data_IF_136993582689
#
_entry.id   IF_136993582689
#
_cell.length_a   1.000
_cell.length_b   1.000
_cell.length_c   1.000
_cell.angle_alpha   90.00
_cell.angle_beta   90.00
_cell.angle_gamma   90.00
#
_symmetry.space_group_name_H-M   'P 1'
#
loop_
_entity.id
_entity.type
_entity.pdbx_description
1 polymer ?
#
# COMPACT_ATOMS: atom_id res chain seq x y z
N UNK A 1 17.03 5.94 50.73
CA UNK A 1 15.94 6.48 49.91
C UNK A 1 16.47 6.08 48.89
N UNK A 2 16.61 4.92 47.53
CA UNK A 2 17.07 5.08 46.45
C UNK A 2 16.11 5.76 45.42
N UNK A 3 16.29 7.27 44.93
CA UNK A 3 15.91 7.40 43.86
C UNK A 3 15.16 6.15 42.45
N UNK A 4 14.47 5.62 42.30
CA UNK A 4 13.73 5.41 41.16
C UNK A 4 13.81 6.48 40.17
N UNK A 5 14.58 6.62 39.27
CA UNK A 5 14.88 7.07 37.57
C UNK A 5 13.66 6.14 37.12
N UNK A 6 12.96 7.28 37.32
CA UNK A 6 11.43 6.16 36.32
C UNK A 6 11.85 6.66 34.61
N UNK A 7 12.21 5.77 33.96
CA UNK A 7 11.67 5.51 32.48
C UNK A 7 10.65 6.00 31.86
N UNK A 8 10.20 6.85 31.10
CA UNK A 8 8.53 7.33 30.71
C UNK A 8 8.28 5.95 29.91
N UNK A 9 9.47 5.39 29.22
CA UNK A 9 9.02 3.81 28.36
C UNK A 9 9.10 2.70 29.12
N UNK A 10 8.68 1.51 28.83
CA UNK A 10 8.65 0.22 28.94
C UNK A 10 10.09 -0.29 28.75
N UNK A 11 10.50 -1.13 30.10
CA UNK A 11 11.79 -1.76 29.58
C UNK A 11 11.50 -2.88 28.35
N UNK A 12 12.73 -2.78 27.28
CA UNK A 12 12.69 -3.90 26.46
C UNK A 12 11.89 -5.26 26.84
N UNK A 13 11.81 -6.46 25.77
CA UNK A 13 10.98 -7.26 26.28
C UNK A 13 12.49 -8.04 26.94
N UNK A 14 12.18 -9.01 27.62
CA UNK A 14 13.03 -9.68 28.30
C UNK A 14 14.02 -10.89 27.41
N UNK A 15 13.02 -10.87 26.03
CA UNK A 15 13.91 -11.81 25.05
C UNK A 15 15.19 -11.50 24.03
N UNK A 16 15.54 -10.22 24.70
CA UNK A 16 17.39 -10.14 24.40
C UNK A 16 18.22 -10.35 25.04
N UNK A 17 17.99 -11.33 26.30
CA UNK A 17 18.45 -11.87 26.79
C UNK A 17 19.12 -13.31 26.21
N UNK A 18 18.12 -13.69 24.81
CA UNK A 18 18.39 -14.89 24.73
C UNK A 18 19.64 -14.72 23.60
N UNK A 19 19.93 -13.46 23.33
CA UNK A 19 21.14 -13.11 22.65
C UNK A 19 22.38 -13.20 23.32
N UNK A 20 23.49 -13.99 22.87
CA UNK A 20 24.30 -14.38 24.09
C UNK A 20 25.51 -13.11 23.00
N UNK A 21 26.55 -14.90 22.73
CA UNK A 21 27.22 -14.71 21.18
C UNK A 21 27.28 -14.32 19.99
N UNK A 22 26.38 -13.58 19.34
CA UNK A 22 25.98 -13.73 17.93
C UNK A 22 27.26 -13.65 16.92
N UNK A 23 28.30 -12.65 17.30
CA UNK A 23 29.44 -12.59 16.55
C UNK A 23 30.24 -13.40 16.36
N UNK A 24 30.13 -14.80 17.82
CA UNK A 24 30.85 -15.93 17.45
C UNK A 24 30.22 -17.32 17.00
N UNK A 25 28.87 -17.46 17.36
CA UNK A 25 28.16 -18.14 17.04
C UNK A 25 26.79 -17.58 16.66
N UNK A 26 26.75 -17.69 15.14
CA UNK A 26 25.19 -16.63 14.86
C UNK A 26 23.82 -18.21 15.50
N UNK A 27 24.42 -18.99 15.54
CA UNK A 27 23.12 -20.43 16.17
C UNK A 27 23.00 -20.10 17.35
N UNK A 28 23.19 -19.08 18.23
CA UNK A 28 22.94 -18.58 19.57
C UNK A 28 22.19 -17.99 19.56
N UNK A 29 21.41 -17.18 18.66
CA UNK A 29 20.82 -16.71 18.64
C UNK A 29 19.20 -17.46 18.23
N UNK A 30 18.31 -17.01 19.42
CA UNK A 30 16.82 -17.68 19.01
C UNK A 30 16.28 -17.73 17.41
N UNK A 31 15.46 -18.45 16.46
CA UNK A 31 15.13 -17.94 15.69
C UNK A 31 13.62 -17.19 16.13
N UNK A 32 13.36 -16.48 15.32
CA UNK A 32 12.07 -15.32 15.26
C UNK A 32 11.32 -16.51 15.64
N UNK A 33 9.92 -16.01 16.43
CA UNK A 33 8.76 -16.64 16.65
C UNK A 33 8.16 -16.96 15.21
N UNK A 34 7.26 -18.08 14.97
CA UNK A 34 6.48 -18.13 13.80
C UNK A 34 5.84 -17.18 14.01
N UNK A 35 5.35 -16.76 12.37
CA UNK A 35 3.99 -15.87 12.06
C UNK A 35 2.95 -16.11 12.94
N UNK A 36 2.21 -15.28 13.80
CA UNK A 36 0.52 -15.30 14.32
C UNK A 36 0.02 -15.71 13.00
N UNK A 37 -0.90 -16.52 13.17
CA UNK A 37 -2.06 -17.37 11.98
C UNK A 37 -3.45 -16.89 12.56
N UNK A 38 -4.27 -16.49 11.82
CA UNK A 38 -5.93 -15.93 12.50
C UNK A 38 -5.71 -14.60 13.30
N UNK A 39 -6.38 -14.40 14.10
CA UNK A 39 -6.95 -13.22 14.82
C UNK A 39 -6.60 -12.59 15.65
N UNK A 40 -5.37 -11.24 16.11
CA UNK A 40 -4.53 -10.79 16.88
C UNK A 40 -4.95 -9.53 16.87
N UNK A 41 -4.89 -9.17 18.17
CA UNK A 41 -5.40 -7.79 18.83
C UNK A 41 -4.22 -6.60 18.59
N UNK A 42 -4.53 -6.08 17.61
CA UNK A 42 -3.60 -4.50 17.63
C UNK A 42 -4.24 -3.19 17.91
N UNK A 43 -3.91 -2.18 18.43
CA UNK A 43 -4.28 -1.02 18.55
C UNK A 43 -5.31 -0.82 18.69
N UNK A 44 -5.88 -1.83 19.97
CA UNK A 44 -7.65 -2.36 20.46
C UNK A 44 -8.39 -2.66 19.54
N UNK A 45 -7.99 -2.84 18.39
CA UNK A 45 -8.77 -3.86 16.79
C UNK A 45 -8.21 -5.27 17.28
N UNK A 46 -9.17 -6.15 16.89
CA UNK A 46 -8.87 -7.24 16.32
C UNK A 46 -8.55 -7.31 14.72
N UNK A 47 -7.55 -7.71 14.26
CA UNK A 47 -6.90 -7.67 12.99
C UNK A 47 -6.90 -9.52 12.58
N UNK A 48 -6.91 -10.04 11.63
CA UNK A 48 -6.41 -11.32 11.07
C UNK A 48 -5.57 -11.39 9.81
N UNK A 49 -5.06 -12.13 10.03
CA UNK A 49 -3.92 -12.69 8.89
C UNK A 49 -4.68 -12.91 7.50
N UNK A 50 -5.70 -13.11 7.72
CA UNK A 50 -6.77 -13.11 5.95
C UNK A 50 -6.85 -11.91 5.90
N UNK A 51 -6.18 -11.88 4.35
CA UNK A 51 -6.34 -10.35 3.66
C UNK A 51 -7.20 -10.02 2.97
N UNK A 52 -8.73 -10.63 3.33
CA UNK A 52 -10.02 -10.19 3.07
C UNK A 52 -10.80 -9.01 3.98
N UNK A 53 -11.27 -8.30 2.88
CA UNK A 53 -11.99 -6.66 3.21
C UNK A 53 -13.49 -7.27 4.11
N UNK A 54 -13.13 -6.69 5.17
CA UNK A 54 -14.15 -7.35 6.34
C UNK A 54 -15.78 -5.96 5.13
N UNK A 55 -16.59 -7.41 5.52
CA UNK A 55 -17.83 -6.51 5.33
C UNK A 55 -18.39 -5.40 5.60
N UNK A 56 -19.04 -4.69 5.05
CA UNK A 56 -19.73 -3.53 6.23
C UNK A 56 -20.72 -4.22 6.93
N UNK A 57 -21.23 -4.61 6.89
CA UNK A 57 -22.54 -5.78 7.96
C UNK A 57 -21.14 -6.18 9.34
N UNK A 58 -20.20 -6.73 8.84
CA UNK A 58 -18.90 -7.27 10.33
C UNK A 58 -18.65 -5.86 10.95
N UNK A 59 -18.54 -4.61 10.38
CA UNK A 59 -18.25 -3.63 11.12
C UNK A 59 -19.52 -2.98 11.77
N UNK A 60 -20.81 -3.25 11.74
CA UNK A 60 -21.69 -2.80 12.02
C UNK A 60 -22.31 -1.25 11.09
N UNK A 61 -21.93 -1.52 9.59
CA UNK A 61 -22.06 -0.53 9.05
C UNK A 61 -23.06 -0.69 8.19
N UNK A 62 -23.99 0.00 8.11
CA UNK A 62 -25.43 0.07 6.85
C UNK A 62 -24.71 -0.08 5.70
N UNK A 63 -24.92 -1.27 4.94
CA UNK A 63 -24.50 -1.09 3.36
C UNK A 63 -25.59 -0.22 2.85
N UNK A 64 -24.95 0.96 1.49
CA UNK A 64 -26.12 2.00 0.74
C UNK A 64 -25.95 1.75 -0.77
N UNK A 65 -25.60 0.33 -1.05
CA UNK A 65 -25.80 0.42 -2.26
C UNK A 65 -25.64 -1.30 -2.48
N UNK A 66 -26.23 -1.91 -3.82
CA UNK A 66 -26.53 -3.22 -3.87
C UNK A 66 -25.48 -4.07 -3.49
N UNK A 67 -25.82 -5.30 -3.58
CA UNK A 67 -25.42 -6.60 -2.87
C UNK A 67 -25.33 -7.74 -3.92
N UNK A 68 -23.98 -7.28 -4.90
CA UNK A 68 -23.98 -8.61 -6.00
C UNK A 68 -22.86 -8.63 -6.14
N UNK A 69 -22.52 -9.76 -7.09
CA UNK A 69 -21.23 -10.13 -7.58
C UNK A 69 -20.55 -9.58 -8.84
N UNK A 70 -21.61 -8.42 -9.32
CA UNK A 70 -20.80 -8.02 -10.39
C UNK A 70 -21.77 -6.04 -10.11
N UNK A 71 -21.13 -5.65 -8.76
CA UNK A 71 -21.16 -4.14 -8.38
C UNK A 71 -20.75 -3.18 -9.66
N UNK A 72 -21.45 -2.27 -10.45
CA UNK A 72 -20.42 -1.37 -10.77
C UNK A 72 -20.13 -0.29 -10.04
N UNK A 73 -18.92 -0.29 -9.49
CA UNK A 73 -18.09 0.59 -8.11
C UNK A 73 -18.17 2.10 -8.70
N UNK A 74 -17.68 2.31 -10.01
CA UNK A 74 -17.86 3.47 -10.51
C UNK A 74 -19.09 4.15 -10.47
N UNK A 75 -20.18 3.76 -10.87
CA UNK A 75 -21.54 4.31 -10.63
C UNK A 75 -22.04 4.43 -9.18
N UNK A 76 -21.99 3.70 -8.20
CA UNK A 76 -22.03 3.90 -7.00
C UNK A 76 -21.20 4.37 -6.52
N UNK A 77 -20.39 4.70 -6.45
CA UNK A 77 -19.39 6.15 -6.09
C UNK A 77 -19.87 7.41 -6.36
N UNK A 78 -20.09 7.52 -7.87
CA UNK A 78 -20.89 8.75 -8.24
C UNK A 78 -21.97 9.39 -7.64
N UNK A 79 -22.86 7.64 -7.18
CA UNK A 79 -23.97 7.88 -6.68
C UNK A 79 -23.83 8.49 -5.14
N UNK A 80 -23.43 7.78 -4.35
CA UNK A 80 -22.87 8.21 -3.22
C UNK A 80 -22.21 9.81 -2.95
N UNK A 81 -21.88 9.68 -3.93
CA UNK A 81 -20.76 11.18 -3.71
C UNK A 81 -22.24 12.40 -4.12
N UNK A 82 -23.00 11.72 -5.11
CA UNK A 82 -24.04 12.88 -5.28
C UNK A 82 -25.01 12.84 -4.20
N UNK A 83 -25.17 11.60 -3.35
CA UNK A 83 -25.70 11.91 -1.57
C UNK A 83 -25.39 12.71 -0.74
N UNK A 84 -23.47 12.54 -0.63
CA UNK A 84 -22.99 13.29 0.00
C UNK A 84 -22.95 14.81 -0.10
N UNK A 85 -23.34 15.13 -1.08
CA UNK A 85 -23.25 16.67 -1.67
C UNK A 85 -24.46 17.31 -1.18
N UNK A 86 -25.88 16.36 -1.14
CA UNK A 86 -27.35 16.93 -0.71
C UNK A 86 -26.82 16.68 0.77
N UNK A 87 -26.37 15.74 1.20
CA UNK A 87 -26.09 16.07 3.06
C UNK A 87 -25.78 16.81 3.74
N UNK A 88 -24.43 17.58 2.47
CA UNK A 88 -23.46 18.95 2.83
C UNK A 88 -24.12 19.90 3.04
N UNK A 89 -25.12 19.93 1.86
CA UNK A 89 -25.99 21.03 1.68
C UNK A 89 -27.56 21.24 2.90
N UNK A 90 -27.52 20.14 3.46
CA UNK A 90 -28.59 19.82 3.89
C UNK A 90 -28.18 20.54 5.35
N UNK A 91 -26.90 20.08 5.85
CA UNK A 91 -26.60 20.23 6.90
C UNK A 91 -26.11 21.97 6.85
N UNK A 92 -25.83 22.68 6.20
CA UNK A 92 -25.82 24.06 5.87
C UNK A 92 -26.75 24.83 6.49
N UNK A 93 -27.95 24.12 5.94
CA UNK A 93 -29.50 24.90 6.06
C UNK A 93 -29.65 24.14 7.41
N UNK A 94 -29.39 23.23 7.93
CA UNK A 94 -29.75 22.78 9.33
C UNK A 94 -28.44 23.16 10.46
N UNK A 95 -27.32 23.82 10.24
CA UNK A 95 -26.70 24.79 11.11
C UNK A 95 -26.94 26.14 11.24
N UNK A 96 -27.78 26.52 10.28
CA UNK A 96 -28.28 28.14 10.17
C UNK A 96 -30.30 27.65 10.83
N UNK A 97 -31.22 26.93 10.24
CA UNK A 97 -32.22 26.92 11.08
C UNK A 97 -32.52 26.45 11.79
N UNK A 98 -31.87 25.31 12.44
CA UNK A 98 -31.91 24.09 13.78
C UNK A 98 -30.60 23.28 14.24
N UNK A 99 -29.77 24.42 14.73
CA UNK A 99 -28.71 23.65 15.04
C UNK A 99 -28.44 22.57 15.95
N UNK A 100 -29.28 22.36 16.45
CA UNK A 100 -29.52 21.08 17.74
C UNK A 100 -29.76 19.58 16.91
N UNK A 101 -30.15 19.67 15.73
CA UNK A 101 -30.34 18.63 15.12
C UNK A 101 -29.26 18.47 14.15
N UNK A 102 -27.93 19.19 14.18
CA UNK A 102 -26.93 18.79 13.09
C UNK A 102 -26.65 17.09 13.54
N UNK A 103 -26.59 16.68 14.67
CA UNK A 103 -25.78 15.61 15.37
C UNK A 103 -25.89 14.40 13.95
N UNK A 104 -27.25 13.94 13.70
CA UNK A 104 -28.39 13.44 13.13
C UNK A 104 -27.41 13.32 11.52
N UNK A 105 -27.15 14.33 10.67
CA UNK A 105 -26.83 14.53 9.90
C UNK A 105 -25.63 14.34 9.40
N UNK A 106 -24.77 14.87 10.47
CA UNK A 106 -23.31 14.37 10.52
C UNK A 106 -23.07 12.36 10.53
N UNK A 107 -24.07 12.00 11.31
CA UNK A 107 -24.02 10.66 11.24
C UNK A 107 -24.74 9.73 10.29
N UNK A 108 -25.26 10.51 9.10
CA UNK A 108 -25.21 9.94 7.87
C UNK A 108 -24.56 10.72 7.00
N UNK A 109 -23.68 11.45 7.11
CA UNK A 109 -22.28 11.94 6.07
C UNK A 109 -21.54 10.94 6.66
N UNK A 110 -21.56 10.31 7.94
CA UNK A 110 -20.29 9.41 8.20
C UNK A 110 -20.62 7.92 7.83
N UNK A 111 -22.09 7.72 7.59
CA UNK A 111 -22.20 6.69 7.26
C UNK A 111 -21.92 6.51 5.26
N UNK A 112 -22.29 7.56 5.05
CA UNK A 112 -21.88 7.59 3.65
C UNK A 112 -20.06 7.59 2.99
N UNK A 113 -19.47 8.11 3.85
CA UNK A 113 -17.76 8.13 3.72
C UNK A 113 -17.53 6.36 4.16
N UNK A 114 -18.00 6.01 5.27
CA UNK A 114 -17.61 4.42 5.39
C UNK A 114 -18.17 3.70 3.96
N UNK A 115 -19.43 3.91 3.42
CA UNK A 115 -19.53 3.13 2.08
C UNK A 115 -18.68 3.00 1.18
N UNK A 116 -18.86 4.58 0.87
CA UNK A 116 -17.27 4.92 0.04
C UNK A 116 -16.15 4.63 0.26
N UNK A 117 -15.26 4.55 1.24
CA UNK A 117 -14.21 3.78 2.09
C UNK A 117 -14.01 2.23 1.50
N UNK A 118 -15.50 1.63 1.57
CA UNK A 118 -15.77 0.17 1.11
C UNK A 118 -15.11 -0.19 0.19
N UNK A 119 -16.26 0.77 -0.91
CA UNK A 119 -15.92 -0.07 -2.35
C UNK A 119 -14.74 0.87 -2.73
N UNK A 120 -13.81 1.83 -2.13
CA UNK A 120 -12.55 1.93 -2.60
C UNK A 120 -11.78 1.29 -1.92
N UNK A 121 -11.93 0.31 -1.12
CA UNK A 121 -10.65 -0.35 -0.74
C UNK A 121 -11.26 -1.99 -1.31
N UNK A 122 -12.16 -2.40 -1.79
CA UNK A 122 -12.10 -3.30 -2.75
C UNK A 122 -12.05 -3.30 -4.37
N UNK A 123 -11.61 -1.91 -4.70
CA UNK A 123 -10.49 -2.00 -5.77
C UNK A 123 -9.09 -2.17 -5.39
N UNK A 124 -8.63 -1.88 -4.30
CA UNK A 124 -7.05 -2.07 -4.01
C UNK A 124 -6.59 -2.77 -4.58
N UNK A 125 -6.46 -4.32 -4.52
CA UNK A 125 -6.04 -5.11 -4.75
C UNK A 125 -6.23 -5.05 -6.69
N UNK A 126 -6.90 -4.93 -7.27
CA UNK A 126 -7.15 -4.54 -8.80
C UNK A 126 -5.83 -3.35 -9.10
N UNK A 127 -6.30 -2.19 -8.28
CA UNK A 127 -5.12 -1.00 -8.29
C UNK A 127 -3.37 -1.72 -7.74
N UNK A 128 -3.33 -2.60 -7.09
CA UNK A 128 -1.80 -3.06 -7.28
C UNK A 128 -1.60 -3.87 -8.00
N UNK A 129 -2.02 -4.53 -8.59
CA UNK A 129 -2.24 -5.30 -10.42
C UNK A 129 -2.06 -4.55 -10.95
N UNK A 130 -2.70 -3.67 -11.51
CA UNK A 130 -2.48 -2.45 -12.42
C UNK A 130 -0.86 -2.02 -12.22
N UNK A 131 -0.85 -1.40 -10.98
CA UNK A 131 0.37 -1.12 -10.64
C UNK A 131 1.61 -2.16 -10.98
N UNK A 132 1.67 -3.28 -10.68
CA UNK A 132 2.65 -3.93 -10.95
C UNK A 132 2.95 -4.22 -12.46
N UNK A 133 1.87 -4.59 -13.31
CA UNK A 133 1.92 -4.26 -14.63
C UNK A 133 2.79 -3.20 -15.04
N UNK A 134 2.58 -2.40 -14.91
CA UNK A 134 2.65 -1.05 -15.43
C UNK A 134 4.62 -0.91 -14.64
N UNK A 135 4.56 -1.32 -13.58
CA UNK A 135 6.18 -1.23 -13.29
C UNK A 135 7.05 -2.15 -14.49
N UNK A 136 6.65 -3.45 -14.65
CA UNK A 136 7.00 -4.42 -15.19
C UNK A 136 7.22 -3.93 -16.77
N UNK A 137 6.38 -3.04 -17.42
CA UNK A 137 5.97 -3.18 -18.84
C UNK A 137 7.41 -1.63 -19.07
N UNK A 138 7.61 -0.99 -17.60
CA UNK A 138 8.35 0.28 -17.95
C UNK A 138 9.73 -0.69 -17.45
N UNK A 139 9.95 -1.78 -17.09
CA UNK A 139 11.00 -2.50 -16.85
C UNK A 139 11.71 -3.42 -18.12
N UNK A 140 10.28 -3.68 -18.80
CA UNK A 140 10.67 -4.11 -20.02
C UNK A 140 11.63 -3.23 -21.16
N UNK A 141 10.86 -1.88 -21.20
CA UNK A 141 11.22 -0.90 -22.21
C UNK A 141 12.88 0.05 -22.10
N UNK A 142 12.66 -0.41 -20.26
CA UNK A 142 14.51 0.00 -19.79
C UNK A 142 15.73 -1.28 -20.56
N UNK A 143 14.95 -2.31 -20.42
CA UNK A 143 16.07 -3.05 -20.86
C UNK A 143 15.71 -3.60 -22.56
N UNK A 144 14.70 -2.94 -22.91
CA UNK A 144 15.35 -2.66 -24.34
C UNK A 144 16.06 -1.50 -24.97
N UNK A 145 15.69 -0.30 -24.26
CA UNK A 145 16.99 0.60 -24.44
C UNK A 145 18.05 0.15 -24.20
N UNK A 146 18.56 -0.38 -22.92
CA UNK A 146 19.74 -0.94 -22.94
C UNK A 146 20.19 -1.73 -23.78
N UNK A 147 19.27 -2.94 -24.48
CA UNK A 147 20.05 -3.30 -25.69
C UNK A 147 20.47 -2.69 -26.76
N UNK A 148 19.54 -1.86 -27.20
CA UNK A 148 19.78 -0.81 -28.64
C UNK A 148 21.00 -0.36 -28.33
N UNK A 149 21.50 0.76 -26.97
CA UNK A 149 22.13 1.42 -26.75
C UNK A 149 23.79 0.60 -26.87
N UNK A 150 23.51 -0.66 -26.16
CA UNK A 150 25.05 -1.46 -26.61
C UNK A 150 25.03 -2.24 -27.60
N UNK A 151 23.95 -2.68 -28.96
CA UNK A 151 24.33 -2.68 -30.03
C UNK A 151 25.39 -1.49 -30.38
N UNK A 152 24.30 -0.55 -30.34
CA UNK A 152 24.89 1.21 -30.74
C UNK A 152 26.37 0.97 -30.82
N UNK A 153 26.95 0.51 -29.35
CA UNK A 153 28.63 1.22 -28.80
C UNK A 153 28.95 -0.03 -29.59
N UNK A 154 28.86 -1.42 -29.60
CA UNK A 154 29.14 -2.26 -30.22
C UNK A 154 29.35 -2.28 -31.63
N UNK A 155 28.56 -1.47 -32.87
CA UNK A 155 28.57 -1.05 -33.93
C UNK A 155 30.03 -0.09 -34.30
N UNK A 156 29.24 1.18 -33.19
CA UNK A 156 30.90 2.05 -32.88
C UNK A 156 32.05 1.59 -32.76
N UNK A 157 32.09 0.79 -31.95
CA UNK A 157 33.62 -0.45 -31.81
C UNK A 157 34.09 -0.57 -32.36
N UNK A 158 33.14 -1.78 -33.15
CA UNK A 158 33.60 -2.28 -34.58
C UNK A 158 34.16 -1.33 -35.75
N UNK A 159 33.41 -0.23 -35.75
CA UNK A 159 33.92 0.36 -37.20
C UNK A 159 35.23 1.75 -36.46
N UNK A 160 35.25 1.15 -35.29
CA UNK A 160 37.21 1.75 -34.98
C UNK A 160 38.24 1.55 -35.12
N UNK A 161 37.81 -0.36 -34.83
CA UNK A 161 38.84 -1.34 -34.88
C UNK A 161 38.67 -1.81 -36.46
N UNK A 162 37.81 -2.00 -37.37
CA UNK A 162 38.25 -1.94 -38.68
C UNK A 162 38.59 -0.85 -38.87
N UNK A 163 38.61 0.66 -38.86
CA UNK A 163 39.50 1.24 -39.27
C UNK A 163 40.95 1.59 -38.77
N UNK A 164 41.06 1.07 -37.43
CA UNK A 164 42.40 1.34 -37.10
C UNK A 164 43.57 -0.39 -37.77
N UNK A 165 42.26 -1.16 -37.79
CA UNK A 165 43.31 -2.07 -38.83
C UNK A 165 43.90 -2.00 -40.40
N UNK A 166 42.95 -1.10 -40.91
CA UNK A 166 43.68 -0.39 -41.98
C UNK A 166 44.56 0.30 -42.28
N UNK A 167 44.56 1.26 -41.15
CA UNK A 167 45.61 1.68 -40.92
C UNK A 167 47.10 1.01 -40.79
N UNK A 168 46.88 -0.14 -40.00
CA UNK A 168 48.23 -0.57 -39.85
C UNK A 168 48.37 -1.55 -40.88
N UNK A 169 47.68 -1.96 -41.56
CA UNK A 169 47.92 -3.08 -42.90
C UNK A 169 48.70 -1.66 -44.06
N UNK A 170 47.89 -0.44 -43.98
CA UNK A 170 48.82 0.46 -44.67
C UNK A 170 50.25 0.59 -44.60
N UNK A 171 50.41 0.51 -43.20
CA UNK A 171 51.87 0.89 -42.83
C UNK A 171 52.84 0.10 -43.07
N UNK A 172 52.52 -1.36 -42.81
CA UNK A 172 53.05 -2.89 -43.32
C UNK A 172 53.65 -3.09 -44.77
N UNK A 173 52.86 -2.13 -45.56
CA UNK A 173 53.63 -1.75 -46.93
C UNK A 173 54.76 -0.92 -47.66
#
# INVERSE_FOLDING_TARGET
MTTATSSSYPPPPPYYRLYKDYERDPASAPDPPPPIQGAFPLFGATYTTDVVLPTLEDQGVRQLYPKGPNIDIKKELRSLNRELQLHILELADILVERPSQYARKVEDISLIFKNMHHLLNSLRPHQARATLIHILERQIQRRKQAVEDIKKRREEARRLLKESLQIVDGQLR
#
